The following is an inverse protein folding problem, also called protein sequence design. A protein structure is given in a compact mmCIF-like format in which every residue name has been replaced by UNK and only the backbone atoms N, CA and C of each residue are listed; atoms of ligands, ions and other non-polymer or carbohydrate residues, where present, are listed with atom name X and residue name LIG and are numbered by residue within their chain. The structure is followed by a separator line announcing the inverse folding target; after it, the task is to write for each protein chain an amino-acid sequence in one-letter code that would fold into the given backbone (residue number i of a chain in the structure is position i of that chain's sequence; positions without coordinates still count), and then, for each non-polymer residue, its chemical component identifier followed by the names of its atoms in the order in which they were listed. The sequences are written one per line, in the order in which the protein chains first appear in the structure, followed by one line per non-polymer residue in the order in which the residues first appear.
data_IF_645313750555
#
_entry.id   IF_645313750555
#
_cell.length_a   1.000
_cell.length_b   1.000
_cell.length_c   1.000
_cell.angle_alpha   90.00
_cell.angle_beta   90.00
_cell.angle_gamma   90.00
#
_symmetry.space_group_name_H-M   'P 1'
#
loop_
_entity.id
_entity.type
_entity.pdbx_description
1 polymer ?
#
# COMPACT_ATOMS: atom_id res chain seq x y z
N UNK A 1 18.03 36.62 12.28
CA UNK A 1 16.85 35.99 11.65
C UNK A 1 16.99 34.33 11.71
N UNK A 2 17.16 33.63 12.66
CA UNK A 2 17.34 32.28 11.67
C UNK A 2 16.42 31.76 11.10
N UNK A 3 16.97 31.10 9.70
CA UNK A 3 16.39 30.58 8.66
C UNK A 3 16.80 29.54 9.56
N UNK A 4 15.03 28.66 10.39
CA UNK A 4 14.92 27.60 10.36
C UNK A 4 14.25 26.66 9.27
N UNK A 5 15.40 25.55 8.69
CA UNK A 5 15.63 24.59 7.77
C UNK A 5 14.14 24.29 8.03
N UNK A 6 12.84 24.51 7.37
CA UNK A 6 11.89 24.10 7.39
C UNK A 6 11.63 22.24 8.28
N UNK A 7 10.90 21.77 9.12
CA UNK A 7 11.23 20.66 10.14
C UNK A 7 11.25 19.29 9.41
N UNK A 8 11.76 18.71 9.56
CA UNK A 8 12.71 17.56 8.85
C UNK A 8 11.31 16.28 9.65
N UNK A 9 10.45 15.86 8.75
CA UNK A 9 9.63 15.20 8.69
C UNK A 9 9.89 13.95 9.82
N UNK A 10 9.73 13.39 10.63
CA UNK A 10 10.23 11.97 11.70
C UNK A 10 9.19 10.75 11.24
N UNK A 11 9.72 10.12 10.99
CA UNK A 11 8.57 8.58 10.63
C UNK A 11 8.88 7.78 11.47
N UNK A 12 7.62 6.81 12.05
CA UNK A 12 7.68 5.98 13.16
C UNK A 12 6.59 4.93 12.60
N UNK A 13 7.21 3.61 12.44
CA UNK A 13 6.37 2.14 11.97
C UNK A 13 5.93 1.74 13.47
N UNK A 14 4.70 1.13 13.14
CA UNK A 14 4.34 -0.37 14.42
C UNK A 14 4.13 -0.97 13.13
N UNK A 15 4.30 -2.44 13.78
CA UNK A 15 3.89 -3.59 12.77
C UNK A 15 2.61 -4.69 13.34
N UNK A 16 1.44 -4.77 12.72
CA UNK A 16 0.20 -5.83 13.39
C UNK A 16 0.40 -6.86 12.08
N UNK A 17 0.88 -8.15 12.89
CA UNK A 17 0.34 -9.07 12.16
C UNK A 17 -0.47 -9.43 11.22
N UNK A 18 -0.89 -9.68 9.94
CA UNK A 18 -2.21 -10.07 9.21
C UNK A 18 -1.86 -11.45 9.39
N UNK A 19 -2.91 -12.38 10.01
CA UNK A 19 -3.34 -13.42 10.01
C UNK A 19 -4.57 -14.29 10.39
N UNK A 20 -5.06 -15.35 11.14
CA UNK A 20 -6.34 -15.50 11.27
C UNK A 20 -6.57 -14.65 12.33
N UNK A 21 -5.78 -14.35 12.90
CA UNK A 21 -6.40 -13.82 14.86
C UNK A 21 -6.07 -12.21 14.20
N UNK A 22 -5.66 -11.82 13.58
CA UNK A 22 -5.92 -10.33 13.36
C UNK A 22 -6.86 -9.47 13.16
N UNK A 23 -7.20 -8.45 14.54
CA UNK A 23 -8.18 -7.71 14.65
C UNK A 23 -7.96 -6.16 14.50
N UNK A 24 -8.72 -5.63 13.34
CA UNK A 24 -8.67 -4.29 13.49
C UNK A 24 -8.75 -3.73 14.70
N UNK A 25 -8.41 -2.38 14.98
CA UNK A 25 -8.34 -1.58 16.21
C UNK A 25 -9.80 -0.86 16.21
N UNK A 26 -10.61 -0.36 17.32
CA UNK A 26 -11.92 0.38 17.06
C UNK A 26 -12.01 1.72 16.37
N UNK A 27 -10.74 2.30 16.17
CA UNK A 27 -10.21 3.58 15.55
C UNK A 27 -9.20 2.84 14.14
N UNK A 28 -9.30 1.69 13.57
CA UNK A 28 -8.84 2.02 12.28
C UNK A 28 -9.65 2.65 11.29
N UNK A 29 -9.12 3.42 10.57
CA UNK A 29 -9.71 3.80 9.65
C UNK A 29 -10.60 2.90 8.17
N UNK A 30 -11.94 3.69 8.47
CA UNK A 30 -12.86 2.44 7.61
C UNK A 30 -12.72 2.26 6.24
N UNK A 31 -10.92 3.30 5.40
CA UNK A 31 -11.24 2.75 4.65
C UNK A 31 -9.80 1.45 3.88
N UNK A 32 -9.11 1.60 5.13
CA UNK A 32 -8.03 0.03 4.87
C UNK A 32 -9.00 -1.07 5.17
N UNK A 33 -8.33 -1.57 3.56
CA UNK A 33 -9.03 -2.58 2.83
C UNK A 33 -8.91 -3.68 3.43
N UNK A 34 -7.80 -4.03 4.54
CA UNK A 34 -7.84 -4.86 5.17
C UNK A 34 -8.87 -5.17 6.76
N UNK A 35 -9.02 -3.90 7.35
CA UNK A 35 -10.15 -4.17 8.43
C UNK A 35 -11.24 -4.25 7.70
N UNK A 36 -11.66 -4.20 6.36
CA UNK A 36 -13.28 -4.65 6.20
C UNK A 36 -12.94 -6.64 5.98
N UNK A 37 -12.51 -6.81 5.47
CA UNK A 37 -12.17 -8.67 5.82
C UNK A 37 -12.01 -9.11 7.19
N UNK A 38 -11.35 -8.36 8.15
CA UNK A 38 -11.40 -8.89 8.86
C UNK A 38 -12.53 -8.46 10.18
N UNK A 39 -13.89 -7.86 10.05
CA UNK A 39 -14.86 -7.58 10.89
C UNK A 39 -15.74 -8.49 10.55
N UNK A 40 -16.91 -8.54 11.71
CA UNK A 40 -17.90 -9.42 11.96
C UNK A 40 -17.79 -10.82 11.90
N UNK A 41 -19.15 -11.87 12.04
CA UNK A 41 -18.74 -12.81 13.12
C UNK A 41 -17.96 -13.66 12.55
N UNK A 42 -17.75 -13.65 10.60
CA UNK A 42 -16.96 -14.80 9.77
C UNK A 42 -15.97 -14.27 9.65
N UNK A 43 -14.67 -13.47 10.34
CA UNK A 43 -13.80 -12.77 10.41
C UNK A 43 -12.75 -13.69 10.17
N UNK A 44 -12.14 -14.95 10.94
CA UNK A 44 -11.31 -15.56 10.90
C UNK A 44 -11.30 -16.51 10.17
N UNK A 45 -12.66 -16.95 9.41
CA UNK A 45 -13.13 -17.93 8.23
C UNK A 45 -12.37 -16.89 6.78
N UNK A 46 -12.89 -15.39 6.49
CA UNK A 46 -12.65 -14.39 5.92
C UNK A 46 -11.37 -14.46 5.47
N UNK A 47 -10.61 -13.83 6.88
CA UNK A 47 -9.04 -14.13 6.92
C UNK A 47 -8.81 -15.46 6.45
N UNK A 48 -8.73 -16.13 7.01
CA UNK A 48 -8.10 -17.70 6.83
C UNK A 48 -8.43 -18.11 4.70
N UNK A 49 -9.74 -17.61 4.37
CA UNK A 49 -9.70 -17.62 2.94
C UNK A 49 -8.89 -17.20 2.23
N UNK A 50 -8.95 -15.60 2.42
CA UNK A 50 -7.85 -14.59 1.80
C UNK A 50 -6.54 -14.85 1.82
N UNK A 51 -6.24 -15.43 3.13
CA UNK A 51 -4.38 -16.14 2.96
C UNK A 51 -4.34 -17.41 2.42
N UNK A 52 -5.31 -18.48 2.37
CA UNK A 52 -5.08 -19.69 1.42
C UNK A 52 -5.33 -18.87 -0.20
N UNK A 53 -6.01 -18.13 -0.47
CA UNK A 53 -6.16 -17.60 -1.57
C UNK A 53 -4.27 -17.06 -2.00
N UNK A 54 -3.80 -16.50 -1.54
CA UNK A 54 -2.68 -15.59 -1.50
C UNK A 54 -1.56 -17.05 -1.47
N UNK A 55 -2.01 -17.86 -0.59
CA UNK A 55 -0.66 -19.20 -0.53
C UNK A 55 -0.78 -19.83 -2.37
N UNK A 56 -1.92 -20.36 -2.48
CA UNK A 56 -2.23 -20.84 -3.64
C UNK A 56 -1.79 -19.99 -4.82
N UNK A 57 -2.26 -18.75 -4.87
CA UNK A 57 -1.68 -18.27 -6.30
C UNK A 57 -0.28 -18.13 -6.09
N UNK A 58 0.55 -17.89 -4.97
CA UNK A 58 2.23 -17.90 -5.32
C UNK A 58 2.59 -18.95 -5.43
N UNK A 59 1.74 -20.32 -5.15
CA UNK A 59 2.61 -21.67 -5.56
C UNK A 59 2.08 -21.48 -7.19
N UNK A 60 0.83 -21.33 -7.38
CA UNK A 60 0.76 -21.27 -8.67
C UNK A 60 1.62 -20.45 -9.92
N UNK A 61 2.10 -19.59 -9.56
CA UNK A 61 3.41 -18.59 -9.94
C UNK A 61 4.76 -19.41 -9.92
N UNK A 62 5.08 -19.38 -8.67
CA UNK A 62 6.17 -20.81 -8.37
C UNK A 62 6.28 -21.97 -8.52
N UNK A 63 5.92 -22.43 -9.44
CA UNK A 63 5.62 -23.71 -9.96
C UNK A 63 7.36 -24.76 -10.16
N UNK A 64 7.81 -23.55 -10.39
CA UNK A 64 9.17 -24.52 -11.11
C UNK A 64 9.97 -25.71 -10.62
N UNK A 65 9.72 -25.50 -8.61
CA UNK A 65 10.82 -26.12 -7.91
C UNK A 65 9.23 -26.60 -6.76
N UNK A 66 8.19 -26.34 -7.26
CA UNK A 66 7.30 -27.04 -6.48
C UNK A 66 5.85 -27.68 -6.79
N UNK A 67 6.08 -28.95 -6.55
CA UNK A 67 5.16 -30.30 -7.77
C UNK A 67 4.10 -30.31 -6.98
N UNK A 68 3.78 -30.02 -5.99
CA UNK A 68 2.77 -30.08 -4.85
C UNK A 68 2.10 -28.73 -4.87
N UNK A 69 2.33 -27.74 -5.00
CA UNK A 69 1.36 -26.43 -4.95
C UNK A 69 1.64 -25.99 -3.79
N UNK A 70 1.90 -26.65 -2.43
CA UNK A 70 1.93 -26.55 -1.00
C UNK A 70 3.47 -25.91 -0.30
N UNK A 71 4.37 -25.52 -1.17
CA UNK A 71 6.14 -25.08 -0.76
C UNK A 71 5.95 -24.36 0.05
N UNK A 72 5.32 -23.00 -0.62
CA UNK A 72 5.51 -21.64 0.17
C UNK A 72 4.02 -21.03 0.60
N UNK A 73 4.33 -20.02 1.81
CA UNK A 73 3.37 -19.69 2.28
C UNK A 73 3.74 -17.83 2.18
N UNK A 74 2.55 -17.22 2.62
CA UNK A 74 3.05 -15.76 2.05
C UNK A 74 2.54 -14.94 3.88
N UNK A 75 3.49 -15.21 4.14
CA UNK A 75 3.42 -14.24 5.31
C UNK A 75 3.34 -12.82 5.24
N UNK A 76 2.01 -11.90 6.39
CA UNK A 76 1.89 -10.36 5.84
C UNK A 76 1.77 -10.11 7.16
N UNK A 77 2.28 -8.24 6.95
CA UNK A 77 2.28 -7.48 7.91
C UNK A 77 1.87 -5.91 7.74
N UNK A 78 1.07 -6.27 8.08
CA UNK A 78 0.61 -4.33 8.16
C UNK A 78 1.67 -3.39 8.91
N UNK A 79 2.03 -2.27 7.97
CA UNK A 79 2.73 -1.22 8.44
C UNK A 79 2.04 -0.49 8.44
N UNK A 80 2.02 0.21 9.80
CA UNK A 80 1.08 1.60 10.29
C UNK A 80 2.77 2.19 10.45
N UNK A 81 2.52 3.01 9.56
CA UNK A 81 3.87 5.03 9.00
C UNK A 81 2.88 5.76 9.79
N UNK A 82 3.18 6.80 10.89
CA UNK A 82 3.25 8.06 11.38
C UNK A 82 3.99 8.93 11.07
N UNK A 83 3.42 10.08 10.89
CA UNK A 83 4.84 11.49 10.72
C UNK A 83 4.53 12.22 11.99
N UNK A 84 5.87 12.45 12.72
CA UNK A 84 5.65 13.78 13.23
C UNK A 84 6.41 14.69 12.60
N UNK A 85 5.83 16.22 12.58
CA UNK A 85 6.35 17.61 11.66
C UNK A 85 6.28 18.44 12.78
N UNK A 86 6.81 18.60 14.43
CA UNK A 86 7.08 19.26 15.52
C UNK A 86 8.66 19.21 14.92
N UNK A 87 9.38 20.62 15.28
CA UNK A 87 10.55 20.92 15.71
C UNK A 87 11.08 20.78 17.61
N UNK A 88 10.79 18.99 17.86
CA UNK A 88 11.48 18.23 18.46
C UNK A 88 11.13 16.52 19.06
N UNK A 89 10.01 16.36 18.00
CA UNK A 89 10.02 14.60 18.57
C UNK A 89 9.01 14.42 19.44
N UNK A 90 8.66 15.47 20.14
CA UNK A 90 7.01 15.37 21.52
C UNK A 90 5.66 16.09 20.23
N UNK A 91 5.71 15.87 19.25
CA UNK A 91 4.77 16.62 18.55
C UNK A 91 3.16 15.11 18.72
N UNK A 92 2.34 16.00 18.20
CA UNK A 92 1.30 14.65 18.06
C UNK A 92 1.71 13.65 16.79
N UNK A 93 1.66 12.52 17.13
CA UNK A 93 1.66 11.66 15.83
C UNK A 93 0.42 11.49 14.60
N UNK A 94 0.43 11.77 13.57
CA UNK A 94 -0.44 11.63 12.33
C UNK A 94 0.03 10.60 11.63
N UNK A 95 -0.82 8.97 11.55
CA UNK A 95 -1.10 8.30 10.86
C UNK A 95 -1.12 8.79 9.18
N UNK A 96 0.06 8.49 8.50
CA UNK A 96 0.02 8.75 7.02
C UNK A 96 -0.56 7.70 6.53
N UNK A 97 0.42 6.48 6.21
CA UNK A 97 0.31 5.48 5.33
C UNK A 97 0.02 3.67 5.68
N UNK A 98 -0.42 3.12 5.17
CA UNK A 98 -0.65 1.77 5.74
C UNK A 98 -0.05 0.78 4.74
N UNK A 99 0.85 0.23 4.76
CA UNK A 99 1.32 -0.56 3.60
C UNK A 99 1.38 -2.29 4.09
N UNK A 100 1.44 -3.38 3.70
CA UNK A 100 1.63 -4.38 3.32
C UNK A 100 3.00 -4.76 3.22
N UNK A 101 3.72 -5.43 4.53
CA UNK A 101 5.21 -6.24 4.32
C UNK A 101 4.57 -7.41 3.85
N UNK A 102 5.56 -8.28 2.94
CA UNK A 102 5.51 -9.83 2.59
C UNK A 102 6.64 -10.20 2.98
N UNK A 103 6.50 -11.38 3.55
CA UNK A 103 7.75 -12.61 3.74
C UNK A 103 7.26 -13.89 3.05
N UNK A 104 8.12 -14.56 2.48
CA UNK A 104 7.76 -15.81 1.63
C UNK A 104 8.41 -17.01 2.65
N UNK A 105 7.60 -17.84 3.23
CA UNK A 105 8.29 -19.06 3.65
C UNK A 105 8.15 -20.13 3.19
N UNK A 106 9.45 -20.80 2.77
CA UNK A 106 9.70 -22.09 2.14
C UNK A 106 10.15 -23.11 3.17
N UNK A 107 9.21 -23.78 3.23
CA UNK A 107 8.57 -25.43 3.85
C UNK A 107 9.03 -26.29 3.89
N UNK A 108 10.35 -26.28 2.61
CA UNK A 108 10.83 -27.08 2.50
C UNK A 108 12.64 -27.08 2.88
N UNK A 109 12.84 -25.60 2.92
CA UNK A 109 14.12 -25.37 3.21
C UNK A 109 13.91 -24.24 4.68
N UNK A 110 13.08 -24.34 5.55
CA UNK A 110 12.73 -23.33 6.46
C UNK A 110 13.24 -21.95 6.45
N UNK A 111 13.70 -21.16 5.45
CA UNK A 111 14.01 -20.04 5.54
C UNK A 111 12.59 -19.12 5.22
N UNK A 112 12.92 -18.12 5.41
CA UNK A 112 12.48 -16.92 5.32
C UNK A 112 13.02 -15.76 4.10
N UNK A 113 12.30 -15.61 3.74
CA UNK A 113 12.54 -14.57 2.72
C UNK A 113 11.93 -13.49 2.41
N UNK A 114 12.42 -12.56 2.84
CA UNK A 114 12.04 -11.07 2.43
C UNK A 114 11.39 -10.51 1.53
N UNK A 115 9.72 -10.81 1.21
CA UNK A 115 9.53 -9.73 0.24
C UNK A 115 9.69 -8.28 -0.23
N UNK A 116 8.52 -7.47 -0.49
CA UNK A 116 8.36 -6.58 -1.23
C UNK A 116 7.16 -6.23 0.38
N UNK A 117 7.25 -4.62 0.31
CA UNK A 117 6.99 -3.55 1.18
C UNK A 117 5.70 -2.97 -0.04
N UNK A 118 4.36 -2.97 -0.10
CA UNK A 118 3.67 -1.71 -0.58
C UNK A 118 1.98 -1.91 -0.94
N UNK A 119 1.46 -1.70 -1.53
CA UNK A 119 -0.13 -2.14 -2.01
C UNK A 119 -0.83 -0.90 -1.05
N UNK A 120 -2.12 -0.27 -1.47
CA UNK A 120 -2.88 0.61 -0.68
C UNK A 120 -2.65 1.87 -0.65
N UNK A 121 -1.48 2.43 -1.72
CA UNK A 121 -1.30 3.85 -1.55
C UNK A 121 -2.75 4.79 -2.02
N UNK A 122 -3.82 3.77 -3.10
CA UNK A 122 -4.60 4.78 -3.32
C UNK A 122 -5.74 4.84 -2.46
N UNK A 123 -5.79 4.51 -1.07
CA UNK A 123 -6.57 4.42 0.63
C UNK A 123 -6.19 5.66 0.65
N UNK A 124 -4.60 6.16 0.57
CA UNK A 124 -4.20 7.35 1.12
C UNK A 124 -4.72 8.39 0.82
N UNK A 125 -5.03 8.58 -0.67
CA UNK A 125 -5.42 9.71 -1.52
C UNK A 125 -6.78 9.87 -1.83
N UNK A 126 -7.38 8.55 -1.38
CA UNK A 126 -8.68 8.71 -1.52
C UNK A 126 -9.94 9.35 -0.25
N UNK A 127 -8.92 9.32 0.77
CA UNK A 127 -9.76 9.44 2.32
C UNK A 127 -9.44 10.98 2.21
N UNK A 128 -9.15 12.21 1.85
CA UNK A 128 -8.55 13.39 1.52
C UNK A 128 -8.75 13.93 0.07
N UNK A 129 -7.47 13.89 -0.91
CA UNK A 129 -8.09 14.43 -2.12
C UNK A 129 -9.26 14.47 -2.39
N UNK A 130 -9.57 12.78 -2.41
CA UNK A 130 -10.77 12.59 -3.51
C UNK A 130 -12.16 12.96 -2.30
N UNK A 131 -12.29 12.71 -1.55
CA UNK A 131 -13.54 12.70 -0.49
C UNK A 131 -13.41 14.06 0.35
N UNK A 132 -12.35 15.05 0.26
CA UNK A 132 -12.39 16.10 0.81
C UNK A 132 -12.14 17.37 -0.24
N UNK A 133 -10.71 17.23 -0.96
CA UNK A 133 -10.52 18.36 -1.57
C UNK A 133 -11.21 18.38 -2.77
N UNK A 134 -11.67 17.41 -3.58
CA UNK A 134 -12.16 17.54 -4.84
C UNK A 134 -13.36 18.03 -4.70
N UNK A 135 -14.33 17.13 -3.81
CA UNK A 135 -16.07 18.06 -3.72
C UNK A 135 -15.64 19.41 -3.31
N UNK A 136 -14.90 20.00 -2.38
CA UNK A 136 -14.72 21.28 -1.71
C UNK A 136 -14.60 22.38 -3.31
N UNK A 137 -13.41 21.81 -4.01
CA UNK A 137 -13.39 22.64 -5.29
C UNK A 137 -14.22 22.70 -6.10
N UNK A 138 -15.03 21.23 -6.27
CA UNK A 138 -16.45 21.73 -7.50
C UNK A 138 -17.31 22.37 -6.90
N UNK A 139 -17.37 22.47 -5.52
CA UNK A 139 -18.73 23.04 -4.87
C UNK A 139 -19.13 24.27 -5.25
N UNK A 140 -18.33 25.05 -6.11
CA UNK A 140 -18.58 26.45 -6.72
C UNK A 140 -19.40 26.66 -8.02
N UNK A 141 -19.83 25.51 -8.68
CA UNK A 141 -20.43 25.02 -10.01
C UNK A 141 -20.06 25.63 -11.43
N UNK A 142 -18.78 25.83 -11.53
CA UNK A 142 -18.59 26.06 -13.21
C UNK A 142 -18.13 24.70 -14.07
N UNK A 143 -18.19 23.73 -13.26
CA UNK A 143 -18.12 22.31 -13.95
C UNK A 143 -17.17 21.22 -13.60
N UNK A 144 -16.99 20.23 -13.96
CA UNK A 144 -16.09 19.29 -13.39
C UNK A 144 -14.83 19.61 -13.57
N UNK A 145 -13.85 19.82 -12.37
CA UNK A 145 -12.27 20.31 -13.14
C UNK A 145 -11.94 19.60 -11.48
N UNK A 146 -10.45 19.26 -12.01
CA UNK A 146 -9.36 19.47 -10.49
C UNK A 146 -8.17 20.48 -10.06
N UNK A 147 -8.31 20.22 -9.08
CA UNK A 147 -7.28 21.09 -8.01
C UNK A 147 -5.98 21.12 -9.00
N UNK A 148 -5.01 22.02 -9.24
CA UNK A 148 -3.84 22.33 -9.40
C UNK A 148 -2.70 20.92 -8.76
N UNK A 149 -3.04 21.04 -7.68
CA UNK A 149 -2.36 20.24 -6.57
C UNK A 149 -2.90 19.06 -6.01
N UNK A 150 -3.51 18.25 -6.95
CA UNK A 150 -4.23 17.37 -6.37
C UNK A 150 -3.62 16.20 -6.41
N UNK A 151 -3.65 15.46 -4.92
CA UNK A 151 -2.43 14.72 -4.88
C UNK A 151 -1.06 14.86 -4.56
N UNK A 152 -0.42 16.16 -4.84
CA UNK A 152 0.64 16.94 -4.33
C UNK A 152 1.29 16.47 -2.43
N UNK A 153 0.33 16.63 -1.72
CA UNK A 153 0.28 16.42 -0.56
C UNK A 153 1.13 15.13 -0.03
N UNK A 154 0.08 14.07 -0.57
CA UNK A 154 -0.01 12.91 -0.12
C UNK A 154 1.28 11.94 -1.09
N UNK A 155 1.93 12.40 -2.51
CA UNK A 155 2.69 12.41 -2.80
C UNK A 155 4.06 12.87 -2.48
N UNK A 156 3.91 14.42 -1.62
CA UNK A 156 5.75 14.34 -0.76
C UNK A 156 5.55 13.80 -0.14
N UNK A 157 4.82 13.49 0.75
CA UNK A 157 5.06 12.83 2.28
C UNK A 157 5.19 11.35 1.86
N UNK A 158 5.23 10.52 0.94
CA UNK A 158 5.37 8.84 0.51
C UNK A 158 6.79 9.42 0.24
N UNK A 159 7.21 10.33 -1.20
CA UNK A 159 8.34 10.52 -1.38
C UNK A 159 9.54 11.06 -0.32
N UNK A 160 9.16 11.45 0.97
CA UNK A 160 9.86 11.88 2.08
C UNK A 160 9.89 10.64 3.11
N UNK A 161 9.07 10.01 3.29
CA UNK A 161 8.84 8.36 3.76
C UNK A 161 9.89 7.76 2.82
N UNK A 162 9.76 7.49 2.05
CA UNK A 162 10.66 6.19 1.14
C UNK A 162 12.11 6.57 1.44
N UNK A 163 12.60 8.25 1.15
CA UNK A 163 13.82 8.62 1.76
C UNK A 163 14.42 8.69 2.74
N UNK A 164 13.82 8.42 3.77
CA UNK A 164 13.82 8.64 4.96
C UNK A 164 15.17 7.32 5.85
N UNK A 165 15.47 7.90 6.63
CA UNK A 165 16.12 6.29 7.21
C UNK A 165 15.64 5.48 7.94
N UNK A 166 14.14 5.98 8.37
CA UNK A 166 13.34 4.63 8.65
C UNK A 166 13.00 3.78 7.72
N UNK A 167 12.41 4.10 6.49
CA UNK A 167 12.45 3.34 5.16
C UNK A 167 13.66 2.67 5.12
N UNK A 168 15.07 3.03 5.02
CA UNK A 168 16.02 2.22 4.98
C UNK A 168 15.93 1.22 5.60
N UNK A 169 16.11 1.31 7.55
CA UNK A 169 16.01 0.44 8.50
C UNK A 169 15.42 -0.45 8.48
N UNK A 170 13.94 -0.15 7.92
CA UNK A 170 13.33 -1.17 7.93
C UNK A 170 12.42 -1.96 6.69
N UNK A 171 13.28 -1.89 5.54
CA UNK A 171 12.68 -1.62 4.10
C UNK A 171 13.84 -1.89 3.34
N UNK A 172 13.84 -3.79 2.71
CA UNK A 172 15.20 -3.66 1.95
C UNK A 172 15.45 -3.20 0.19
N UNK A 173 14.11 -3.54 -0.12
CA UNK A 173 13.65 -3.26 -1.27
C UNK A 173 12.80 -1.89 -1.46
N UNK A 174 12.18 -1.26 -2.86
CA UNK A 174 12.11 -0.27 -3.17
C UNK A 174 10.34 -1.12 -3.01
N UNK A 175 9.80 0.21 -2.44
CA UNK A 175 7.87 -0.12 -2.51
C UNK A 175 7.68 0.07 -3.76
N UNK A 176 6.36 -0.94 -3.89
CA UNK A 176 5.35 -1.51 -5.08
C UNK A 176 4.29 -0.61 -4.50
N UNK A 177 3.66 -0.05 -6.00
CA UNK A 177 1.66 0.83 -5.77
C UNK A 177 1.66 -0.38 -6.82
N UNK A 178 0.11 -0.67 -6.56
CA UNK A 178 -0.75 -1.52 -6.88
C UNK A 178 -2.18 -0.20 -7.91
N UNK A 179 -2.06 0.22 -9.13
CA UNK A 179 -3.16 1.23 -9.52
C UNK A 179 -4.07 -0.02 -10.47
N UNK A 180 -5.40 0.65 -10.16
CA UNK A 180 -6.21 0.11 -10.97
C UNK A 180 -6.32 0.89 -12.20
N UNK A 181 -6.45 -0.17 -12.97
CA UNK A 181 -6.60 0.48 -15.12
C UNK A 181 -8.07 1.22 -15.09
N UNK A 182 -8.13 2.49 -15.96
CA UNK A 182 -9.12 2.97 -15.80
C UNK A 182 -10.18 2.00 -17.30
N UNK A 183 -11.22 1.91 -17.16
CA UNK A 183 -12.90 1.48 -17.93
C UNK A 183 -12.85 2.60 -19.00
N UNK A 184 -12.33 3.84 -18.90
CA UNK A 184 -12.68 4.88 -19.83
C UNK A 184 -11.33 4.94 -21.02
N UNK A 185 -10.41 4.05 -20.92
CA UNK A 185 -8.69 4.70 -21.64
C UNK A 185 -8.68 2.92 -22.37
N UNK A 186 -8.18 3.28 -23.96
CA UNK A 186 -7.26 1.93 -24.14
C UNK A 186 -6.40 1.94 -23.89
N UNK A 187 -5.49 0.39 -23.55
CA UNK A 187 -4.52 -0.32 -23.39
C UNK A 187 -3.94 -0.68 -24.44
N UNK A 188 -2.79 -0.18 -24.83
CA UNK A 188 -2.40 -1.41 -26.10
C UNK A 188 -1.12 -2.07 -25.56
N UNK A 189 -1.42 -3.11 -26.26
CA UNK A 189 -0.47 -4.43 -25.59
C UNK A 189 0.80 -4.36 -26.30
N UNK A 190 2.04 -4.41 -25.92
CA UNK A 190 3.28 -4.07 -26.57
C UNK A 190 4.15 -6.02 -26.65
N UNK A 191 5.22 -5.95 -27.35
CA UNK A 191 5.74 -7.15 -27.30
C UNK A 191 6.65 -7.74 -25.88
N UNK A 192 6.38 -6.87 -25.01
CA UNK A 192 7.14 -6.99 -23.29
C UNK A 192 6.30 -7.95 -22.93
N UNK A 193 7.10 -9.40 -22.39
CA UNK A 193 6.24 -9.77 -21.86
C UNK A 193 7.10 -10.73 -20.36
N UNK A 194 6.26 -10.75 -19.44
CA UNK A 194 7.49 -11.08 -18.05
C UNK A 194 6.98 -12.71 -18.06
N UNK A 195 7.59 -13.78 -17.31
CA UNK A 195 7.30 -14.90 -17.15
C UNK A 195 5.83 -15.03 -16.39
N UNK A 196 6.37 -14.41 -15.22
CA UNK A 196 5.23 -13.85 -14.22
C UNK A 196 4.54 -12.77 -13.99
N UNK A 197 4.89 -11.47 -14.49
CA UNK A 197 3.82 -10.75 -14.40
C UNK A 197 2.73 -10.69 -15.43
N UNK A 198 3.15 -11.47 -16.54
CA UNK A 198 2.44 -11.41 -17.96
C UNK A 198 2.65 -10.08 -18.99
N UNK A 199 2.01 -9.49 -19.81
CA UNK A 199 2.07 -8.86 -20.73
C UNK A 199 2.25 -7.31 -20.32
N UNK A 200 3.15 -6.68 -20.59
CA UNK A 200 3.06 -4.95 -20.67
C UNK A 200 1.78 -4.74 -21.65
N UNK A 201 1.38 -3.58 -21.09
CA UNK A 201 0.73 -2.85 -21.75
C UNK A 201 1.12 -0.97 -21.41
N UNK A 202 0.74 -0.16 -22.62
CA UNK A 202 1.41 1.33 -22.74
C UNK A 202 -0.71 1.89 -22.69
N UNK A 203 -0.54 3.04 -21.91
CA UNK A 203 -1.27 4.37 -22.17
C UNK A 203 -0.48 5.26 -22.14
N UNK A 204 -0.97 6.29 -22.76
CA UNK A 204 -0.39 8.05 -22.96
C UNK A 204 -1.30 8.99 -22.45
N UNK A 205 -2.72 8.53 -22.50
CA UNK A 205 -3.09 9.29 -21.89
C UNK A 205 -3.97 9.46 -20.12
N UNK A 206 -3.92 10.71 -19.74
CA UNK A 206 -4.27 11.22 -18.32
C UNK A 206 -5.25 10.44 -17.61
N UNK A 207 -5.51 9.79 -17.18
CA UNK A 207 -6.84 9.20 -16.06
C UNK A 207 -6.53 9.70 -14.61
N UNK A 208 -7.18 10.05 -13.96
CA UNK A 208 -8.07 11.02 -12.37
C UNK A 208 -6.78 9.50 -11.59
N UNK A 209 -6.91 8.71 -11.79
CA UNK A 209 -6.34 7.33 -11.03
C UNK A 209 -4.93 7.36 -11.32
N UNK A 210 -3.78 7.49 -12.35
CA UNK A 210 -2.86 7.88 -13.40
C UNK A 210 -1.91 8.58 -12.12
#
# INVERSE_FOLDING_TARGET
MRLTSPPVPVFTLERVRFDEDYRPLDNTRITTNFANLARGENRKENLRNAIRMIDNRFNELAASDNETADRYSVDLDIVSVSVDLDEGGDGERFPIIEVLETTIVDHRTGSRIPGIAGNNFSSYVRDYDFSVVLPAHNAAGSGFSVPDDFGVLHGNLFRSFVASDAYTQHFAKAPVICLSVSSTKTYQRTDTQHPVLGVEYRQDEYSLTD
#
